data_IF_135348278033
#
_entry.id   IF_135348278033
#
_cell.length_a   1.000
_cell.length_b   1.000
_cell.length_c   1.000
_cell.angle_alpha   90.00
_cell.angle_beta   90.00
_cell.angle_gamma   90.00
#
_symmetry.space_group_name_H-M   'P 1'
#
loop_
_entity.id
_entity.type
_entity.pdbx_description
1 polymer ?
#
# COMPACT_ATOMS: atom_id res chain seq x y z
N UNK A 1 9.64 -8.87 2.16
CA UNK A 1 8.05 -7.81 2.71
C UNK A 1 6.68 -8.08 3.10
N UNK A 2 6.75 -7.01 3.47
CA UNK A 2 4.66 -8.08 4.40
C UNK A 2 4.13 -5.79 4.72
N UNK A 3 2.76 -6.62 4.26
CA UNK A 3 2.34 -5.38 4.17
C UNK A 3 1.16 -5.58 5.68
N UNK A 4 1.43 -4.68 6.51
CA UNK A 4 0.61 -4.68 7.52
C UNK A 4 -0.44 -3.82 7.88
N UNK A 5 -1.62 -3.72 8.25
CA UNK A 5 -3.27 -3.42 7.68
C UNK A 5 -3.66 -4.17 9.31
N UNK A 6 -4.26 -3.29 10.27
CA UNK A 6 -4.66 -3.33 10.89
C UNK A 6 -5.98 -2.41 10.96
N UNK A 7 -7.11 -2.65 10.44
CA UNK A 7 -8.16 -2.21 10.52
C UNK A 7 -9.49 -2.51 11.24
N UNK A 8 -10.18 -1.46 11.58
CA UNK A 8 -11.65 -1.99 12.85
C UNK A 8 -12.60 -1.20 12.53
N UNK A 9 -12.62 -0.51 11.25
CA UNK A 9 -13.37 -0.32 10.27
C UNK A 9 -13.87 1.61 10.70
N UNK A 10 -12.89 1.87 11.64
CA UNK A 10 -12.90 3.52 12.06
C UNK A 10 -12.21 4.24 10.43
N UNK A 11 -11.82 5.64 10.55
CA UNK A 11 -11.36 6.02 8.89
C UNK A 11 -9.81 5.59 9.09
N UNK A 12 -8.95 5.67 10.18
CA UNK A 12 -7.94 5.27 10.09
C UNK A 12 -7.53 4.04 11.08
N UNK A 13 -6.24 3.56 10.27
CA UNK A 13 -5.48 2.49 11.57
C UNK A 13 -4.55 1.69 10.75
N UNK A 14 -4.07 1.07 11.55
CA UNK A 14 -2.26 0.75 11.36
C UNK A 14 -2.03 0.42 9.81
N UNK A 15 -1.35 1.17 9.33
CA UNK A 15 -0.83 0.62 8.01
C UNK A 15 0.53 1.03 7.62
N UNK A 16 1.67 0.17 7.59
CA UNK A 16 2.82 -0.26 7.66
C UNK A 16 3.36 -1.30 6.98
N UNK A 17 4.85 -1.05 6.14
CA UNK A 17 5.01 -2.12 5.73
C UNK A 17 6.44 -2.65 6.24
N UNK A 18 6.58 -4.20 6.38
CA UNK A 18 7.54 -4.68 7.24
C UNK A 18 9.16 -4.99 6.87
N UNK A 19 10.03 -4.96 6.30
CA UNK A 19 11.34 -5.15 5.66
C UNK A 19 12.18 -5.65 6.77
N UNK A 20 11.92 -7.27 6.79
CA UNK A 20 12.76 -7.46 7.65
C UNK A 20 12.25 -7.14 9.06
N UNK A 21 13.28 -7.13 10.12
CA UNK A 21 12.91 -6.58 11.23
C UNK A 21 12.64 -5.01 11.63
N UNK A 22 12.47 -4.34 9.91
CA UNK A 22 12.45 -3.19 9.83
C UNK A 22 11.25 -2.51 9.64
N UNK A 23 10.17 -1.52 10.11
CA UNK A 23 8.95 -1.13 9.70
C UNK A 23 9.13 0.15 9.15
N UNK A 24 8.47 0.47 8.25
CA UNK A 24 7.90 1.74 7.50
C UNK A 24 7.09 2.53 7.36
N UNK A 25 6.21 3.10 7.57
CA UNK A 25 7.03 5.00 8.23
C UNK A 25 7.49 4.18 9.77
N UNK A 26 6.55 3.90 10.18
CA UNK A 26 7.22 3.03 11.76
C UNK A 26 5.83 1.87 11.92
N UNK A 27 6.13 1.01 13.36
CA UNK A 27 5.82 0.42 13.07
C UNK A 27 4.37 0.35 13.40
N UNK A 28 3.60 1.30 14.14
CA UNK A 28 2.48 1.87 14.33
C UNK A 28 1.62 2.78 13.79
N UNK A 29 2.46 3.08 12.14
CA UNK A 29 2.06 3.90 11.68
C UNK A 29 0.56 4.23 11.29
N UNK A 30 -0.15 5.15 11.78
CA UNK A 30 -1.27 5.13 11.86
C UNK A 30 -2.00 6.18 10.35
N UNK A 31 -3.25 5.44 9.36
CA UNK A 31 -3.04 5.97 8.15
C UNK A 31 -4.34 5.84 7.53
N UNK A 32 -4.96 6.04 6.32
CA UNK A 32 -6.32 5.69 5.80
C UNK A 32 -6.27 4.80 5.24
N UNK A 33 -6.10 3.66 5.84
CA UNK A 33 -5.89 2.02 5.38
C UNK A 33 -6.91 2.18 3.76
N UNK A 34 -8.04 2.45 4.01
CA UNK A 34 -9.15 2.25 2.58
C UNK A 34 -8.76 2.71 0.93
N UNK A 35 -8.56 4.47 1.44
CA UNK A 35 -8.14 5.31 -0.01
C UNK A 35 -6.42 4.87 0.21
N UNK A 36 -5.70 4.65 0.64
CA UNK A 36 -4.31 4.04 0.41
C UNK A 36 -4.15 2.79 0.07
N UNK A 37 -4.96 1.86 0.25
CA UNK A 37 -5.23 0.33 -0.92
C UNK A 37 -5.88 0.63 -1.79
N UNK A 38 -6.90 1.60 -2.00
CA UNK A 38 -7.35 1.52 -3.30
C UNK A 38 -6.30 2.08 -4.20
N UNK A 39 -5.61 3.12 -3.57
CA UNK A 39 -4.83 4.12 -4.73
C UNK A 39 -3.88 3.08 -5.07
N UNK A 40 -3.28 2.34 -4.24
CA UNK A 40 -2.20 1.17 -4.45
C UNK A 40 -2.32 0.07 -5.21
N UNK A 41 -3.26 -0.72 -5.30
CA UNK A 41 -3.97 -1.21 -6.24
C UNK A 41 -4.30 -0.94 -7.81
N UNK A 42 -4.88 0.34 -7.94
CA UNK A 42 -4.64 1.05 -9.16
C UNK A 42 -3.78 1.11 -9.79
N UNK A 43 -2.33 1.64 -9.24
CA UNK A 43 -1.10 1.92 -9.50
C UNK A 43 -0.29 0.88 -9.70
N UNK A 44 -0.72 -0.27 -9.26
CA UNK A 44 0.21 -1.38 -8.75
C UNK A 44 -0.67 -2.11 -10.76
N UNK A 45 -1.49 -2.48 -10.94
CA UNK A 45 -2.27 -2.51 -11.59
C UNK A 45 -2.61 -1.67 -13.12
N UNK A 46 -2.20 -0.76 -13.05
CA UNK A 46 -1.68 0.27 -14.26
C UNK A 46 -0.30 0.18 -14.79
N UNK A 47 0.72 -0.24 -13.63
CA UNK A 47 2.36 -0.41 -14.25
C UNK A 47 2.37 -1.47 -15.42
N UNK A 48 3.74 -1.24 -15.50
CA UNK A 48 4.00 -1.77 -16.92
C UNK A 48 5.74 -2.63 -16.53
N UNK A 49 6.28 -3.52 -17.45
CA UNK A 49 7.28 -4.15 -17.26
C UNK A 49 8.18 -3.04 -17.39
N UNK A 50 9.60 -2.81 -17.04
CA UNK A 50 10.50 -1.51 -17.28
C UNK A 50 9.87 0.29 -16.71
N UNK A 51 8.74 0.05 -16.16
CA UNK A 51 8.53 1.32 -15.51
C UNK A 51 8.30 1.16 -14.15
N UNK A 52 8.83 2.67 -13.87
CA UNK A 52 8.67 3.25 -12.23
C UNK A 52 7.54 4.17 -11.59
N UNK A 53 7.02 3.62 -10.43
CA UNK A 53 5.92 4.38 -10.04
C UNK A 53 6.13 4.44 -8.59
N UNK A 54 4.98 5.42 -8.01
CA UNK A 54 5.58 5.68 -6.72
C UNK A 54 4.14 5.34 -6.04
N UNK A 55 4.28 4.76 -4.20
CA UNK A 55 3.18 4.47 -3.58
C UNK A 55 3.21 5.12 -2.60
N UNK A 56 2.23 6.25 -2.29
CA UNK A 56 2.17 7.51 -1.34
C UNK A 56 1.31 6.58 0.11
N UNK A 57 1.74 7.02 0.89
CA UNK A 57 1.69 7.00 2.40
C UNK A 57 0.37 8.64 2.25
N UNK A 58 -0.70 8.36 3.22
CA UNK A 58 -1.46 9.58 2.89
C UNK A 58 -1.54 10.52 3.82
N UNK A 59 -0.89 10.22 5.47
CA UNK A 59 -0.30 11.01 6.38
C UNK A 59 1.28 11.22 6.22
N UNK A 60 1.81 12.15 6.06
CA UNK A 60 3.21 12.73 6.42
C UNK A 60 4.12 12.36 5.00
N UNK A 61 5.41 12.65 4.91
CA UNK A 61 5.84 12.79 3.58
C UNK A 61 6.51 11.52 3.51
N UNK A 62 6.16 10.11 2.95
CA UNK A 62 6.10 8.73 2.60
C UNK A 62 5.86 8.28 1.74
N UNK A 63 7.02 7.49 0.88
CA UNK A 63 5.88 6.69 -0.19
C UNK A 63 7.54 5.52 -0.24
N UNK A 64 6.70 5.13 -1.51
CA UNK A 64 7.82 3.91 -1.77
C UNK A 64 7.64 4.34 -3.31
N UNK A 65 8.89 4.29 -3.77
CA UNK A 65 9.07 4.71 -5.09
C UNK A 65 9.77 2.98 -5.46
N UNK A 66 8.97 2.39 -6.87
CA UNK A 66 8.62 1.33 -7.29
C UNK A 66 9.12 1.51 -8.89
N UNK A 67 10.50 0.33 -8.48
CA UNK A 67 10.93 0.09 -10.31
C UNK A 67 10.85 -1.33 -10.92
N UNK A 68 9.60 -1.62 -11.74
CA UNK A 68 8.76 -2.58 -11.80
C UNK A 68 9.97 -3.27 -13.00
N UNK A 69 10.62 -4.81 -13.26
CA UNK A 69 10.60 -5.20 -14.09
C UNK A 69 9.87 -6.45 -14.58
N UNK A 70 9.72 -7.37 -15.02
CA UNK A 70 8.96 -8.34 -15.39
C UNK A 70 8.47 -9.43 -14.65
N UNK A 71 9.34 -9.45 -13.71
CA UNK A 71 8.84 -10.82 -12.67
C UNK A 71 9.35 -9.90 -10.96
N UNK A 72 10.28 -9.14 -10.92
CA UNK A 72 10.72 -8.61 -10.13
C UNK A 72 10.07 -7.08 -9.49
N UNK A 73 10.09 -6.27 -8.35
CA UNK A 73 9.74 -5.39 -8.71
C UNK A 73 10.89 -5.04 -7.41
N UNK A 74 11.75 -3.46 -7.69
CA UNK A 74 12.29 -2.80 -6.58
C UNK A 74 11.94 -1.86 -5.91
N UNK A 75 12.00 -1.72 -4.51
CA UNK A 75 11.00 -1.26 -3.42
C UNK A 75 12.04 -0.10 -2.59
N UNK A 76 11.93 1.17 -2.72
CA UNK A 76 12.71 2.07 -1.82
C UNK A 76 11.47 2.97 -1.34
N UNK A 77 11.97 2.41 0.13
CA UNK A 77 11.32 3.36 1.43
C UNK A 77 11.78 4.63 1.26
N UNK A 78 11.19 5.46 0.83
CA UNK A 78 11.61 7.07 0.92
C UNK A 78 10.95 8.00 2.07
N UNK A 79 12.01 8.93 2.73
CA UNK A 79 11.37 9.70 3.51
C UNK A 79 11.40 11.06 3.03
N UNK A 80 10.15 11.81 2.28
CA UNK A 80 10.65 12.36 1.59
C UNK A 80 10.95 14.43 2.27
N UNK A 81 10.65 14.35 3.65
CA UNK A 81 11.18 15.38 4.14
C UNK A 81 12.79 15.57 4.35
N UNK A 82 13.50 14.90 4.07
CA UNK A 82 14.71 15.07 3.43
C UNK A 82 15.33 14.42 2.24
N UNK A 83 14.25 13.59 1.31
CA UNK A 83 15.16 12.64 0.30
C UNK A 83 15.30 11.41 0.57
N UNK A 84 15.65 11.14 1.71
CA UNK A 84 16.09 9.81 2.22
C UNK A 84 16.01 8.70 2.03
N UNK A 85 16.62 6.98 1.16
CA UNK A 85 16.45 6.28 1.38
C UNK A 85 16.64 5.48 2.04
N UNK A 86 15.64 5.00 2.88
CA UNK A 86 15.85 4.50 4.38
C UNK A 86 15.70 3.32 4.28
N UNK A 87 15.11 2.30 3.01
CA UNK A 87 15.05 1.07 2.88
C UNK A 87 14.94 0.54 1.42
N UNK A 88 16.00 -0.82 1.10
CA UNK A 88 15.59 -0.62 -0.34
C UNK A 88 15.41 -2.47 -0.01
N UNK A 89 14.46 -2.85 -0.71
CA UNK A 89 14.70 -4.46 -1.42
C UNK A 89 13.94 -4.86 -2.48
N UNK A 90 14.03 -5.81 -3.04
CA UNK A 90 13.66 -6.46 -4.06
C UNK A 90 12.88 -7.11 -3.89
N UNK A 91 11.37 -7.54 -4.39
CA UNK A 91 10.62 -8.66 -3.99
C UNK A 91 10.02 -8.79 -5.66
N UNK A 92 9.45 -10.22 -5.31
CA UNK A 92 8.22 -11.05 -6.48
C UNK A 92 7.56 -9.80 -7.09
N UNK A 93 7.19 -9.30 -8.18
CA UNK A 93 5.93 -8.64 -8.17
C UNK A 93 4.71 -9.45 -7.91
N UNK A 94 4.28 -10.28 -8.09
CA UNK A 94 3.22 -10.72 -7.53
C UNK A 94 3.25 -11.05 -5.84
N UNK A 95 3.94 -11.00 -5.37
CA UNK A 95 3.80 -11.15 -4.00
C UNK A 95 3.47 -9.56 -3.34
N UNK A 96 3.74 -8.36 -4.21
CA UNK A 96 3.03 -7.20 -3.79
C UNK A 96 1.61 -7.19 -4.23
N UNK A 97 1.36 -7.85 -5.46
CA UNK A 97 -0.02 -7.74 -6.29
C UNK A 97 -1.19 -8.35 -4.98
N UNK A 98 -0.32 -9.69 -4.40
CA UNK A 98 -1.68 -10.71 -3.54
C UNK A 98 -1.39 -10.16 -2.10
N UNK A 99 -0.52 -9.40 -1.92
CA UNK A 99 -1.02 -8.87 -0.61
C UNK A 99 -1.75 -7.90 -0.40
N UNK A 100 -1.96 -7.13 -1.38
CA UNK A 100 -2.74 -5.82 -1.89
C UNK A 100 -4.22 -6.56 -2.14
N UNK A 101 -4.15 -7.48 -2.93
CA UNK A 101 -5.99 -7.69 -3.01
C UNK A 101 -5.94 -8.65 -1.42
N UNK A 102 -5.22 -9.14 -1.00
CA UNK A 102 -5.73 -10.11 0.27
C UNK A 102 -5.89 -9.16 1.39
N UNK A 103 -5.66 -7.91 1.55
CA UNK A 103 -5.49 -6.78 2.24
C UNK A 103 -7.34 -5.95 1.75
N UNK A 104 -7.41 -5.60 0.52
CA UNK A 104 -8.48 -4.68 0.37
C UNK A 104 -9.39 -6.12 0.18
N UNK A 105 -9.17 -7.63 0.19
CA UNK A 105 -10.76 -8.03 0.49
C UNK A 105 -10.98 -8.25 2.11
N UNK A 106 -10.18 -7.80 2.96
CA UNK A 106 -10.42 -7.79 4.40
C UNK A 106 -10.77 -6.49 4.52
N UNK A 107 -10.37 -5.66 4.47
CA UNK A 107 -11.07 -4.34 4.27
C UNK A 107 -12.38 -4.17 3.68
N UNK A 108 -12.51 -4.66 2.70
CA UNK A 108 -13.95 -4.84 2.34
C UNK A 108 -15.20 -5.40 3.22
N UNK A 109 -14.56 -6.46 3.70
CA UNK A 109 -15.79 -6.94 5.12
C UNK A 109 -15.53 -5.72 6.37
N UNK A 110 -15.86 -4.78 6.02
CA UNK A 110 -16.08 -3.67 6.94
C UNK A 110 -16.89 -2.91 6.09
N UNK A 111 -17.15 -2.65 5.34
CA UNK A 111 -18.07 -1.89 4.28
C UNK A 111 -19.12 -1.27 5.19
N UNK A 112 -20.64 -1.82 5.75
CA UNK A 112 -21.48 -1.98 6.22
C UNK A 112 -21.12 -1.20 7.96
N UNK A 113 -19.83 -1.22 8.32
CA UNK A 113 -19.51 -1.01 10.21
C UNK A 113 -18.59 0.38 9.80
N UNK A 114 -17.78 0.37 8.62
CA UNK A 114 -17.06 1.73 8.54
C UNK A 114 -17.46 2.91 8.83
N UNK A 115 -16.52 3.91 9.38
CA UNK A 115 -16.91 5.52 9.34
C UNK A 115 -16.17 5.63 7.77
N UNK A 116 -15.81 5.27 6.63
CA UNK A 116 -15.34 5.63 5.47
C UNK A 116 -16.34 5.72 4.64
N UNK A 117 -16.82 6.76 3.34
CA UNK A 117 -17.94 6.75 2.71
C UNK A 117 -17.98 5.97 2.05
N UNK A 118 -19.03 5.31 1.47
CA UNK A 118 -19.23 3.93 0.11
C UNK A 118 -18.43 4.29 -1.17
N UNK A 119 -18.13 5.33 -1.22
CA UNK A 119 -17.21 5.81 -2.77
C UNK A 119 -15.78 5.34 -2.82
N UNK A 120 -15.19 5.28 -1.28
CA UNK A 120 -13.66 4.86 -1.08
C UNK A 120 -13.74 3.13 -1.37
N UNK A 121 -14.76 2.73 -0.55
CA UNK A 121 -14.96 0.89 -1.12
C UNK A 121 -15.33 0.93 -1.91
N UNK A 122 -16.11 1.69 -3.06
CA UNK A 122 -16.45 1.57 -4.07
C UNK A 122 -15.12 1.20 -5.48
N UNK A 123 -14.29 2.30 -4.95
CA UNK A 123 -12.98 2.63 -5.69
C UNK A 123 -12.42 1.17 -5.76
N UNK A 124 -11.94 0.98 -4.29
CA UNK A 124 -11.58 -0.34 -3.52
C UNK A 124 -12.16 -1.90 -4.12
N UNK A 125 -13.33 -1.98 -4.41
CA UNK A 125 -13.82 -3.17 -5.24
C UNK A 125 -14.18 -2.78 -6.98
N UNK A 126 -13.47 -1.61 -7.21
CA UNK A 126 -13.59 -1.65 -9.04
C UNK A 126 -12.03 -1.55 -9.22
N UNK A 127 -11.24 -1.25 -8.22
CA UNK A 127 -9.54 -1.95 -8.10
C UNK A 127 -9.30 -3.32 -8.22
N UNK A 128 -9.93 -4.21 -7.58
CA UNK A 128 -9.60 -5.57 -7.35
C UNK A 128 -10.45 -6.51 -8.77
N UNK A 129 -11.62 -5.69 -9.71
CA UNK A 129 -11.99 -6.25 -10.90
C UNK A 129 -10.98 -5.66 -11.73
N UNK A 130 -9.89 -5.31 -11.76
CA UNK A 130 -8.50 -4.94 -12.99
C UNK A 130 -7.79 -6.13 -13.35
#
# INVERSE_FOLDING_TARGET
>A
MNIICEYCGKKTGVFCIQFGTTYFPSRDWDDFCVPIVSDWIDTVNRSCPGSAFQLYFMDGPYYLLCHRDKHQILIRAVDDHDGSVRIEESVPFRKLQTQLVEIAKMLLTYRDKSDNCDSDFGLLQAGLKM
#
